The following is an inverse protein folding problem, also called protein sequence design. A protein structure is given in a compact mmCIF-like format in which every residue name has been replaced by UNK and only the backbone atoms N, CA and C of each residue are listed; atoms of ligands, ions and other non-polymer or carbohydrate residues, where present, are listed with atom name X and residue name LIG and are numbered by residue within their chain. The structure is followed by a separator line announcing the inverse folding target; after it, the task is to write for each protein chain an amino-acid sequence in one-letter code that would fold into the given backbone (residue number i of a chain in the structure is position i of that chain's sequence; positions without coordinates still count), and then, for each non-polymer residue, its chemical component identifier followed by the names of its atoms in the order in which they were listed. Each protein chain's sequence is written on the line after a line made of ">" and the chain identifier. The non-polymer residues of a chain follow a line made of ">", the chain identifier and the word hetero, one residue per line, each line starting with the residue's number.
data_IF_797813566093
#
_entry.id   IF_797813566093
#
_cell.length_a   1.000
_cell.length_b   1.000
_cell.length_c   1.000
_cell.angle_alpha   90.00
_cell.angle_beta   90.00
_cell.angle_gamma   90.00
#
_symmetry.space_group_name_H-M   'P 1'
#
loop_
_entity.id
_entity.type
_entity.pdbx_description
1 polymer ?
#
# COMPACT_ATOMS: atom_id res chain seq x y z
N UNK A 1 -11.94 -9.91 15.21
CA UNK A 1 -12.30 -8.73 14.43
C UNK A 1 -12.25 -7.54 15.73
N UNK A 2 -12.52 -7.91 17.12
CA UNK A 2 -12.59 -7.13 17.93
C UNK A 2 -10.60 -6.93 19.00
N UNK A 3 -10.09 -7.95 18.78
CA UNK A 3 -9.08 -7.78 19.03
C UNK A 3 -7.44 -6.99 17.61
N UNK A 4 -8.03 -6.87 16.41
CA UNK A 4 -7.86 -6.25 15.44
C UNK A 4 -8.01 -4.47 15.17
N UNK A 5 -9.02 -4.17 15.86
CA UNK A 5 -9.98 -3.01 16.16
C UNK A 5 -8.70 -2.70 17.31
N UNK A 6 -8.67 -2.96 18.32
CA UNK A 6 -7.82 -2.60 19.73
C UNK A 6 -6.50 -2.40 18.88
N UNK A 7 -5.65 -3.37 18.48
CA UNK A 7 -4.68 -3.05 17.96
C UNK A 7 -4.42 -1.69 17.10
N UNK A 8 -5.32 -1.54 15.98
CA UNK A 8 -5.61 -0.12 15.22
C UNK A 8 -5.59 1.04 16.29
N UNK A 9 -6.31 0.68 17.40
CA UNK A 9 -6.24 2.23 18.81
C UNK A 9 -5.33 2.16 19.51
N UNK A 10 -4.53 0.87 19.81
CA UNK A 10 -3.64 0.75 20.49
C UNK A 10 -2.23 1.72 19.67
N UNK A 11 -2.40 0.71 18.02
CA UNK A 11 -1.05 1.81 18.02
C UNK A 11 -0.97 2.80 17.14
N UNK A 12 -2.03 3.49 17.13
CA UNK A 12 -2.11 4.93 16.78
C UNK A 12 -2.18 5.89 18.14
N UNK A 13 -2.90 5.38 18.98
CA UNK A 13 -2.08 6.11 20.58
C UNK A 13 -0.70 6.15 20.72
N UNK A 14 -0.47 5.05 20.36
CA UNK A 14 0.93 4.90 20.81
C UNK A 14 2.24 5.80 19.45
N UNK A 15 0.95 5.96 18.11
CA UNK A 15 1.94 6.63 17.45
C UNK A 15 1.75 7.91 17.72
N UNK A 16 0.97 8.32 17.71
CA UNK A 16 0.62 9.94 18.23
C UNK A 16 1.25 10.21 19.69
N UNK A 17 1.53 9.67 20.81
CA UNK A 17 2.36 9.85 21.97
C UNK A 17 3.45 10.37 21.47
N UNK A 18 4.26 9.23 20.81
CA UNK A 18 5.59 9.09 20.33
C UNK A 18 6.58 9.84 19.33
N UNK A 19 7.39 10.33 19.23
CA UNK A 19 8.04 10.87 18.41
C UNK A 19 9.51 12.41 19.63
N UNK A 20 9.61 12.77 18.21
CA UNK A 20 10.94 13.67 19.16
C UNK A 20 11.31 14.10 20.43
N UNK A 21 9.51 14.70 20.56
CA UNK A 21 8.77 15.33 21.69
C UNK A 21 7.84 14.71 22.07
N UNK A 22 8.00 13.59 23.31
CA UNK A 22 7.05 12.46 23.85
C UNK A 22 5.94 13.55 24.57
N UNK A 23 4.96 13.01 24.07
CA UNK A 23 3.65 13.99 25.04
C UNK A 23 2.39 12.39 25.26
N UNK A 24 2.37 12.84 26.21
CA UNK A 24 1.76 11.72 27.12
C UNK A 24 0.16 11.28 26.55
N UNK A 25 0.36 10.01 26.80
CA UNK A 25 -0.49 9.31 25.91
C UNK A 25 -2.11 9.57 26.54
N UNK A 26 -1.93 10.01 28.23
CA UNK A 26 -2.94 9.97 29.13
C UNK A 26 -3.46 11.27 28.62
N UNK A 27 -2.71 12.43 27.95
CA UNK A 27 -3.48 14.19 27.42
C UNK A 27 -3.93 14.06 26.41
N UNK A 28 -3.66 12.91 25.29
CA UNK A 28 -4.31 12.32 23.93
C UNK A 28 -5.23 11.91 23.94
N UNK A 29 -5.73 11.05 24.77
CA UNK A 29 -6.97 10.37 25.28
C UNK A 29 -8.12 11.00 25.66
N UNK A 30 -7.55 11.90 26.55
CA UNK A 30 -7.98 12.67 27.50
C UNK A 30 -8.93 13.64 26.58
N UNK A 31 -7.81 14.41 25.77
CA UNK A 31 -8.85 15.00 24.95
C UNK A 31 -9.23 14.56 23.24
N UNK A 32 -9.40 13.64 23.06
CA UNK A 32 -9.97 12.80 22.05
C UNK A 32 -11.51 11.93 22.19
N UNK A 33 -11.54 11.82 23.53
CA UNK A 33 -12.76 11.11 24.26
C UNK A 33 -13.33 12.59 24.85
N UNK A 34 -12.97 13.68 24.85
CA UNK A 34 -13.92 14.71 25.08
C UNK A 34 -13.80 14.82 27.31
N UNK A 35 -13.06 14.08 27.74
CA UNK A 35 -13.60 14.24 29.04
C UNK A 35 -13.15 15.57 30.00
N UNK A 36 -13.33 16.95 29.58
CA UNK A 36 -13.34 18.09 30.21
C UNK A 36 -12.05 18.90 29.32
N UNK A 37 -11.60 20.17 30.28
CA UNK A 37 -10.71 21.02 29.28
C UNK A 37 -9.89 20.36 28.76
N UNK A 38 -9.65 20.85 27.37
CA UNK A 38 -8.10 20.19 26.83
C UNK A 38 -6.97 20.81 27.40
N UNK A 39 -6.44 19.28 27.52
CA UNK A 39 -5.03 19.33 28.33
C UNK A 39 -4.05 19.62 27.38
N UNK A 40 -4.16 19.42 25.74
CA UNK A 40 -3.06 19.83 25.17
C UNK A 40 -3.54 20.86 24.43
N UNK A 41 -2.24 22.12 24.83
CA UNK A 41 -2.44 23.23 24.60
C UNK A 41 -1.07 23.81 23.68
N UNK A 42 -1.09 24.68 23.26
CA UNK A 42 0.15 25.33 22.45
C UNK A 42 0.44 24.89 21.32
N UNK A 43 1.96 24.28 21.78
CA UNK A 43 2.91 23.60 20.18
C UNK A 43 2.55 21.97 20.29
N UNK A 44 2.30 21.77 21.64
CA UNK A 44 1.78 20.00 21.74
C UNK A 44 0.86 19.79 20.87
N UNK A 45 -0.32 20.28 20.87
CA UNK A 45 -1.51 20.63 20.17
C UNK A 45 -1.24 20.45 18.17
N UNK A 46 -0.66 21.66 17.90
CA UNK A 46 -0.18 21.74 16.77
C UNK A 46 0.86 20.27 16.62
N UNK A 47 1.77 19.44 16.97
CA UNK A 47 2.28 18.50 16.68
C UNK A 47 1.28 17.36 16.46
N UNK A 48 0.55 17.13 17.72
CA UNK A 48 -0.56 16.43 17.29
C UNK A 48 -1.71 16.33 16.45
N UNK A 49 -2.04 17.36 15.90
CA UNK A 49 -3.25 17.46 14.90
C UNK A 49 -2.76 17.77 13.51
N UNK A 50 -1.40 18.70 13.33
CA UNK A 50 -0.91 18.76 12.07
C UNK A 50 0.53 18.28 11.34
N UNK A 51 1.02 17.33 12.45
CA UNK A 51 2.30 16.86 12.29
C UNK A 51 1.24 15.01 12.11
N UNK A 52 1.09 14.58 13.41
CA UNK A 52 1.57 13.41 13.57
C UNK A 52 0.34 12.45 13.37
N UNK A 53 -1.27 13.45 13.60
CA UNK A 53 -2.34 13.13 12.99
C UNK A 53 -2.82 12.63 11.80
N UNK A 54 -2.41 13.15 10.77
CA UNK A 54 -2.25 13.17 9.58
C UNK A 54 -1.81 12.04 9.14
N UNK A 55 -0.40 11.69 9.22
CA UNK A 55 0.86 10.69 9.47
C UNK A 55 -0.36 9.64 9.82
N UNK A 56 -0.38 9.44 10.82
CA UNK A 56 -0.88 8.33 11.20
C UNK A 56 -2.13 7.78 10.54
N UNK A 57 -3.00 8.79 10.24
CA UNK A 57 -4.61 8.48 9.17
C UNK A 57 -3.45 7.95 8.07
N UNK A 58 -2.78 8.54 7.27
CA UNK A 58 -1.90 8.26 6.02
C UNK A 58 -1.57 6.72 6.08
N UNK A 59 -1.21 6.39 6.87
CA UNK A 59 -0.57 5.14 7.48
C UNK A 59 -1.56 4.12 7.43
N UNK A 60 -2.64 4.52 8.05
CA UNK A 60 -3.56 3.25 8.22
C UNK A 60 -4.61 3.07 6.89
N UNK A 61 -4.50 5.00 6.18
CA UNK A 61 -5.02 4.18 4.90
C UNK A 61 -4.27 3.36 4.04
N UNK A 62 -2.91 3.80 4.00
CA UNK A 62 -1.87 3.11 3.10
C UNK A 62 -1.87 1.50 3.42
N UNK A 63 -1.68 1.47 4.71
CA UNK A 63 -1.87 0.02 5.01
C UNK A 63 -3.12 -1.05 4.93
N UNK A 64 -4.15 -0.68 5.36
CA UNK A 64 -5.15 -1.11 5.01
C UNK A 64 -5.46 -0.95 3.31
N UNK A 65 -5.06 -0.15 2.76
CA UNK A 65 -5.26 -0.29 1.22
C UNK A 65 -4.10 -1.67 0.29
N UNK A 66 -3.01 -1.39 0.96
CA UNK A 66 -1.76 -2.46 0.29
C UNK A 66 -1.95 -3.45 0.68
N UNK A 67 -2.78 -3.94 2.24
CA UNK A 67 -2.99 -5.37 2.24
C UNK A 67 -4.24 -5.97 1.80
N UNK A 68 -5.01 -5.15 2.13
CA UNK A 68 -6.36 -5.80 1.27
C UNK A 68 -5.92 -5.76 -0.37
N UNK A 69 -5.67 -4.98 -1.17
CA UNK A 69 -4.81 -5.09 -2.72
C UNK A 69 -4.57 -6.65 -2.81
N UNK A 70 -3.38 -6.38 -1.55
CA UNK A 70 -2.81 -7.93 -1.76
C UNK A 70 -3.44 -9.03 -1.59
N UNK A 71 -4.55 -8.86 -1.01
CA UNK A 71 -5.38 -9.67 -0.54
C UNK A 71 -6.13 -10.49 -1.80
N UNK A 72 -6.31 -9.25 -2.55
CA UNK A 72 -7.59 -9.01 -3.85
C UNK A 72 -6.73 -9.83 -4.92
N UNK A 73 -5.37 -9.84 -5.02
CA UNK A 73 -4.67 -10.13 -6.66
C UNK A 73 -3.81 -11.72 -6.20
N UNK A 74 -3.78 -11.96 -4.43
CA UNK A 74 -3.31 -13.16 -3.98
C UNK A 74 -4.45 -13.87 -4.59
N UNK A 75 -6.29 -13.32 -4.36
CA UNK A 75 -7.70 -14.07 -4.65
C UNK A 75 -7.18 -14.31 -6.48
N UNK A 76 -7.68 -12.89 -6.68
CA UNK A 76 -7.55 -12.96 -8.25
C UNK A 76 -6.64 -13.83 -9.53
N UNK A 77 -5.43 -13.74 -9.11
CA UNK A 77 -4.39 -14.73 -9.80
C UNK A 77 -4.02 -16.40 -8.95
N UNK A 78 -4.86 -16.53 -7.61
CA UNK A 78 -4.62 -17.97 -6.79
C UNK A 78 -3.41 -18.10 -6.93
N UNK A 79 -2.46 -16.83 -6.81
CA UNK A 79 -1.07 -17.55 -6.15
C UNK A 79 -0.88 -16.73 -5.01
N UNK A 80 -0.59 -17.16 -3.79
CA UNK A 80 -0.16 -16.40 -2.47
C UNK A 80 0.85 -15.43 -2.57
N UNK A 81 1.89 -15.49 -3.53
CA UNK A 81 2.98 -14.48 -3.91
C UNK A 81 2.25 -13.61 -4.63
N UNK A 82 1.35 -12.96 -4.93
CA UNK A 82 0.85 -12.07 -6.04
C UNK A 82 0.50 -10.81 -4.91
N UNK A 83 1.30 -9.70 -5.56
CA UNK A 83 1.72 -8.16 -4.72
C UNK A 83 0.87 -6.97 -5.34
N UNK A 84 0.30 -6.05 -4.82
CA UNK A 84 0.07 -5.10 -5.27
C UNK A 84 0.57 -4.53 -6.97
N UNK A 85 1.77 -4.83 -6.72
CA UNK A 85 2.98 -4.09 -7.45
C UNK A 85 2.86 -4.40 -8.85
N UNK A 86 2.46 -6.21 -9.00
CA UNK A 86 2.31 -6.95 -9.48
C UNK A 86 2.15 -6.59 -11.29
N UNK A 87 1.44 -5.68 -11.25
CA UNK A 87 0.95 -5.17 -12.64
C UNK A 87 1.34 -3.56 -12.79
N UNK A 88 2.47 -3.78 -12.92
CA UNK A 88 3.11 -2.25 -12.82
C UNK A 88 3.07 -1.22 -12.27
N UNK A 89 2.15 -1.32 -11.01
CA UNK A 89 2.02 0.45 -10.41
C UNK A 89 3.40 0.95 -9.88
N UNK A 90 4.12 -0.09 -8.86
CA UNK A 90 5.06 0.27 -8.52
C UNK A 90 6.24 0.66 -9.57
N UNK A 91 6.75 0.48 -10.61
CA UNK A 91 7.30 1.10 -11.99
C UNK A 91 6.80 2.16 -12.67
N UNK A 92 5.43 2.13 -13.01
CA UNK A 92 4.89 3.19 -13.50
C UNK A 92 4.87 4.29 -12.67
N UNK A 93 4.63 4.30 -11.34
CA UNK A 93 4.94 5.13 -9.74
C UNK A 93 6.02 5.97 -10.07
N UNK A 94 7.16 4.99 -10.14
CA UNK A 94 8.54 5.64 -10.34
C UNK A 94 8.74 6.28 -11.21
N UNK A 95 8.50 5.79 -12.55
CA UNK A 95 8.50 6.58 -13.64
C UNK A 95 8.25 8.05 -13.26
N UNK A 96 7.16 8.11 -13.21
CA UNK A 96 6.18 9.51 -13.01
C UNK A 96 6.56 10.16 -11.92
N UNK A 97 7.36 10.17 -11.01
CA UNK A 97 7.57 10.32 -9.65
C UNK A 97 9.17 11.16 -10.47
N UNK A 98 9.82 9.91 -10.92
CA UNK A 98 11.22 10.50 -11.77
C UNK A 98 11.22 11.84 -12.42
N UNK A 99 10.08 11.51 -13.33
CA UNK A 99 9.82 12.72 -14.40
C UNK A 99 9.39 13.63 -13.64
N UNK A 100 8.81 14.00 -12.43
CA UNK A 100 8.70 15.54 -11.92
C UNK A 100 9.87 15.65 -11.00
N UNK A 101 10.51 14.89 -10.24
CA UNK A 101 11.59 15.33 -9.52
C UNK A 101 13.04 16.02 -10.60
N UNK A 102 13.02 15.29 -11.38
CA UNK A 102 14.17 15.49 -12.14
C UNK A 102 14.21 16.76 -13.27
N UNK A 103 12.54 16.82 -13.85
CA UNK A 103 12.35 17.46 -15.00
C UNK A 103 13.08 16.89 -16.23
N UNK A 104 12.52 17.59 -16.95
CA UNK A 104 12.76 17.42 -18.52
C UNK A 104 12.98 18.33 -19.57
N UNK A 105 13.73 18.46 -20.48
CA UNK A 105 14.16 19.67 -21.02
C UNK A 105 13.91 20.76 -20.36
N UNK A 106 14.34 21.07 -18.93
CA UNK A 106 14.74 22.25 -18.50
C UNK A 106 13.25 22.76 -17.52
N UNK A 107 12.09 21.87 -18.16
CA UNK A 107 10.99 21.94 -17.20
C UNK A 107 10.99 20.96 -15.97
N UNK A 108 10.63 22.27 -15.17
CA UNK A 108 10.78 21.67 -13.50
C UNK A 108 9.43 21.56 -13.05
N UNK A 109 8.98 20.60 -12.51
CA UNK A 109 7.73 20.46 -11.83
C UNK A 109 7.04 21.35 -11.16
N UNK A 110 5.98 21.70 -11.26
CA UNK A 110 5.45 22.54 -9.91
C UNK A 110 5.33 21.84 -8.61
N UNK A 111 5.47 22.10 -7.48
CA UNK A 111 5.60 22.00 -6.15
C UNK A 111 4.11 21.07 -5.96
N UNK A 112 4.21 19.80 -5.33
CA UNK A 112 3.09 18.64 -5.52
C UNK A 112 2.62 17.96 -6.49
N UNK A 113 3.34 18.35 -7.77
CA UNK A 113 2.85 17.36 -9.02
C UNK A 113 3.65 16.32 -9.13
N UNK A 114 4.70 16.12 -7.85
CA UNK A 114 5.16 14.45 -7.67
C UNK A 114 4.19 13.78 -7.49
N UNK A 115 3.16 13.67 -6.73
CA UNK A 115 1.97 12.76 -6.75
C UNK A 115 1.31 12.60 -7.47
N UNK A 116 0.89 13.58 -8.60
CA UNK A 116 -0.08 13.73 -9.64
C UNK A 116 0.68 12.82 -10.74
N UNK A 117 2.17 13.17 -10.99
CA UNK A 117 2.82 12.26 -12.01
C UNK A 117 2.88 10.42 -11.57
N UNK A 118 3.57 10.85 -10.38
CA UNK A 118 3.15 9.59 -9.86
C UNK A 118 2.39 8.53 -10.00
N UNK A 119 0.83 9.05 -9.60
CA UNK A 119 -0.46 8.60 -9.49
C UNK A 119 -0.68 8.39 -11.15
N UNK A 120 -0.80 9.01 -12.23
CA UNK A 120 -0.92 8.81 -14.29
C UNK A 120 -0.31 7.87 -14.05
N UNK A 121 1.40 7.66 -14.08
CA UNK A 121 2.60 6.79 -14.11
C UNK A 121 2.04 5.61 -13.66
N UNK A 122 1.51 5.31 -12.26
CA UNK A 122 1.02 4.19 -11.91
C UNK A 122 -0.29 3.69 -12.64
N UNK A 123 -1.43 4.34 -12.86
CA UNK A 123 -2.27 4.32 -13.80
C UNK A 123 -2.28 3.97 -15.25
N UNK A 124 -0.71 4.77 -15.56
CA UNK A 124 -0.75 4.77 -17.33
C UNK A 124 0.08 2.62 -17.51
N UNK A 125 0.99 2.25 -16.31
CA UNK A 125 1.62 1.09 -16.41
C UNK A 125 0.37 -0.06 -16.64
N UNK A 126 -0.96 0.32 -15.38
CA UNK A 126 -1.72 -0.46 -15.09
C UNK A 126 -2.60 -0.90 -16.34
N UNK A 127 -3.23 0.20 -16.99
CA UNK A 127 -3.65 -0.03 -18.13
C UNK A 127 -3.02 -0.38 -18.97
N UNK A 128 -1.72 0.03 -19.74
CA UNK A 128 -0.83 -0.99 -20.73
C UNK A 128 -0.32 -2.48 -20.38
N UNK A 129 -0.68 -2.85 -19.08
CA UNK A 129 -0.47 -4.14 -18.98
C UNK A 129 -1.79 -5.14 -18.97
N UNK A 130 -3.37 -3.91 -18.77
CA UNK A 130 -4.31 -4.43 -19.13
C UNK A 130 -4.51 -5.04 -20.50
N UNK A 131 -3.99 -3.53 -21.91
CA UNK A 131 -3.85 -3.68 -23.08
C UNK A 131 -3.33 -4.79 -23.54
N UNK A 132 -2.28 -5.27 -22.79
CA UNK A 132 -1.39 -6.27 -23.61
C UNK A 132 -2.04 -7.20 -23.37
N UNK A 133 -2.31 -8.09 -22.03
CA UNK A 133 -2.39 -8.97 -21.10
C UNK A 133 -3.99 -9.09 -21.25
N UNK A 134 -4.66 -8.53 -21.07
CA UNK A 134 -6.34 -8.66 -20.92
C UNK A 134 -7.25 -9.08 -21.82
N UNK A 135 -6.19 -8.80 -23.27
CA UNK A 135 -7.01 -9.04 -24.55
C UNK A 135 -7.34 -11.13 -24.64
N UNK A 136 -6.63 -11.37 -24.02
CA UNK A 136 -6.33 -13.08 -24.61
C UNK A 136 -8.05 -13.58 -23.35
N UNK A 137 -8.87 -14.15 -24.26
CA UNK A 137 -9.70 -14.70 -23.60
C UNK A 137 -9.43 -16.26 -22.78
N UNK A 138 -8.31 -16.65 -23.44
CA UNK A 138 -8.08 -17.92 -23.11
C UNK A 138 -6.75 -18.17 -22.33
N UNK A 139 -5.85 -16.84 -21.75
CA UNK A 139 -5.00 -17.30 -21.38
C UNK A 139 -4.86 -17.34 -19.74
N UNK A 140 -6.35 -16.82 -18.68
CA UNK A 140 -6.37 -16.67 -17.74
C UNK A 140 -5.48 -15.30 -16.72
N UNK A 141 -4.82 -15.34 -15.58
CA UNK A 141 -4.33 -14.51 -14.77
C UNK A 141 -2.94 -14.82 -15.52
N UNK A 142 -2.29 -15.46 -15.87
CA UNK A 142 -1.17 -15.83 -16.03
C UNK A 142 -0.43 -14.91 -17.43
N UNK A 143 -1.35 -14.80 -18.44
CA UNK A 143 -0.72 -14.00 -19.40
C UNK A 143 -0.84 -12.00 -18.67
N UNK A 144 -1.96 -11.91 -18.07
CA UNK A 144 -1.62 -10.73 -17.20
C UNK A 144 -0.27 -9.91 -16.38
N UNK A 145 -0.13 -11.20 -15.76
CA UNK A 145 1.09 -11.05 -14.88
C UNK A 145 2.51 -11.03 -15.79
N UNK A 146 2.96 -11.68 -16.88
CA UNK A 146 3.63 -11.29 -18.22
C UNK A 146 3.90 -10.11 -18.51
N UNK A 147 2.30 -9.85 -18.92
CA UNK A 147 2.56 -8.05 -19.13
C UNK A 147 2.74 -7.52 -18.13
N UNK A 148 2.48 -7.46 -17.31
CA UNK A 148 3.08 -6.82 -15.82
C UNK A 148 4.15 -6.94 -15.45
N UNK A 149 5.35 -7.78 -15.90
CA UNK A 149 6.77 -7.64 -15.75
C UNK A 149 6.99 -7.28 -17.07
N UNK A 150 6.75 -7.47 -18.38
CA UNK A 150 7.17 -6.55 -19.60
C UNK A 150 6.98 -5.40 -19.27
N UNK A 151 5.75 -4.70 -18.55
CA UNK A 151 5.35 -3.05 -18.82
C UNK A 151 6.18 -2.65 -17.36
N UNK A 152 6.85 -3.10 -16.27
CA UNK A 152 7.22 -3.09 -15.74
C UNK A 152 8.76 -2.72 -16.08
N UNK A 153 9.52 -3.98 -16.38
CA UNK A 153 11.01 -3.25 -17.17
C UNK A 153 10.74 -2.38 -18.25
N UNK A 154 9.84 -2.11 -18.81
CA UNK A 154 9.71 -1.31 -19.95
C UNK A 154 9.42 0.30 -19.48
N UNK A 155 9.05 0.47 -18.39
CA UNK A 155 8.57 1.35 -17.44
C UNK A 155 10.12 1.87 -16.48
N UNK A 156 10.37 0.75 -15.77
CA UNK A 156 12.18 1.12 -14.98
C UNK A 156 12.73 1.21 -15.74
N UNK A 157 13.23 0.61 -16.99
CA UNK A 157 14.40 1.22 -18.53
C UNK A 157 14.35 2.76 -18.58
N UNK A 158 12.81 3.29 -18.59
CA UNK A 158 12.53 4.06 -19.06
C UNK A 158 12.86 5.76 -18.28
N UNK A 159 12.39 4.97 -16.94
CA UNK A 159 13.21 5.66 -15.66
C UNK A 159 14.36 5.67 -14.91
N UNK A 160 14.95 4.77 -15.54
CA UNK A 160 16.66 5.01 -15.65
C UNK A 160 17.35 5.98 -16.70
N UNK A 161 16.83 5.86 -18.22
CA UNK A 161 17.07 6.87 -19.00
C UNK A 161 16.97 7.85 -18.47
N UNK A 162 15.27 8.37 -18.04
CA UNK A 162 15.48 9.87 -17.45
C UNK A 162 16.70 10.61 -16.47
N UNK A 163 16.70 9.16 -15.07
CA UNK A 163 18.39 9.60 -14.48
C UNK A 163 19.20 9.91 -15.08
N UNK A 164 19.88 9.36 -16.43
CA UNK A 164 20.71 9.67 -16.71
C UNK A 164 21.11 10.79 -17.37
N UNK A 165 19.61 12.18 -17.50
CA UNK A 165 20.38 13.34 -17.37
C UNK A 165 20.39 14.06 -16.22
N UNK A 166 20.05 13.56 -15.07
CA UNK A 166 19.67 13.83 -13.61
C UNK A 166 20.86 14.62 -12.71
N UNK A 167 21.36 15.69 -12.13
CA UNK A 167 21.99 15.86 -11.31
C UNK A 167 22.04 15.23 -9.96
N UNK A 168 22.81 14.74 -9.46
CA UNK A 168 22.95 14.37 -7.67
C UNK A 168 21.74 14.74 -6.76
N UNK A 169 21.37 15.67 -7.11
CA UNK A 169 20.13 16.22 -6.16
C UNK A 169 19.47 15.54 -6.20
N UNK A 170 18.86 15.67 -7.59
CA UNK A 170 17.65 14.87 -7.97
C UNK A 170 17.83 13.00 -8.13
N UNK A 171 18.82 12.98 -8.20
CA UNK A 171 18.55 11.32 -7.90
C UNK A 171 18.45 11.27 -6.62
N UNK A 172 19.18 11.79 -5.96
CA UNK A 172 18.65 11.48 -4.16
C UNK A 172 17.65 11.61 -4.00
N UNK A 173 16.92 12.64 -4.38
CA UNK A 173 15.46 12.99 -4.00
C UNK A 173 14.24 11.91 -4.71
N UNK A 174 14.67 11.15 -6.00
CA UNK A 174 14.28 10.41 -6.86
C UNK A 174 14.62 8.98 -5.23
N UNK A 175 15.74 8.75 -5.00
CA UNK A 175 15.83 7.44 -4.32
C UNK A 175 15.18 7.25 -2.97
N UNK A 176 15.41 8.66 -2.03
CA UNK A 176 14.50 8.90 -1.10
C UNK A 176 12.56 8.46 -1.40
N UNK A 177 12.03 8.80 -2.52
CA UNK A 177 10.97 8.90 -2.23
C UNK A 177 10.58 7.37 -2.95
N UNK A 178 11.53 6.91 -3.83
CA UNK A 178 11.48 5.01 -4.18
C UNK A 178 11.19 4.30 -2.99
N UNK A 179 12.30 5.06 -1.84
CA UNK A 179 12.14 4.16 -0.38
C UNK A 179 10.93 4.66 -0.27
N UNK A 180 9.91 5.25 0.16
CA UNK A 180 8.69 5.20 0.99
C UNK A 180 8.92 5.91 2.32
N UNK A 181 7.89 6.87 2.51
CA UNK A 181 7.98 7.44 3.60
C UNK A 181 6.79 8.26 4.01
N UNK A 182 6.25 8.33 4.88
CA UNK A 182 4.57 9.15 5.92
C UNK A 182 5.70 10.46 6.02
N UNK A 183 6.70 10.75 6.16
CA UNK A 183 7.12 12.15 6.73
C UNK A 183 6.46 13.28 6.16
N UNK A 184 5.99 13.52 5.27
CA UNK A 184 5.23 15.01 3.82
C UNK A 184 4.09 14.57 4.10
N UNK A 185 3.25 13.77 4.85
CA UNK A 185 2.03 13.67 5.53
C UNK A 185 1.50 15.10 5.88
N UNK A 186 0.18 14.74 5.61
CA UNK A 186 -0.88 16.39 5.25
C UNK A 186 -2.03 16.01 5.29
N UNK A 187 -3.11 16.70 6.43
CA UNK A 187 -4.37 16.41 5.52
C UNK A 187 -4.84 16.98 4.62
N UNK A 188 -4.00 17.49 3.46
CA UNK A 188 -4.89 17.78 2.33
C UNK A 188 -4.60 16.63 1.32
N UNK A 189 -3.21 15.64 1.86
CA UNK A 189 -2.88 14.58 1.30
C UNK A 189 -4.13 13.53 1.79
N UNK A 190 -4.18 13.38 2.44
CA UNK A 190 -5.11 12.08 3.86
C UNK A 190 -6.50 12.45 2.37
N UNK A 191 -7.03 14.20 2.29
CA UNK A 191 -8.17 13.86 1.67
C UNK A 191 -8.28 14.03 0.39
N UNK A 192 -7.23 14.12 -0.36
CA UNK A 192 -6.81 13.41 -1.78
C UNK A 192 -6.80 11.96 -1.92
N UNK A 193 -6.35 11.48 -1.11
CA UNK A 193 -5.85 9.83 -1.29
C UNK A 193 -7.84 9.23 -1.03
N UNK A 194 -7.90 9.43 0.41
CA UNK A 194 -8.83 8.58 0.90
C UNK A 194 -10.04 8.37 -0.11
N UNK A 195 -11.04 9.12 -1.40
CA UNK A 195 -11.74 8.89 -2.34
C UNK A 195 -11.42 7.50 -3.07
N UNK A 196 -9.90 7.40 -3.59
CA UNK A 196 -9.49 6.27 -3.99
C UNK A 196 -9.46 5.27 -2.92
N UNK A 197 -9.33 5.60 -2.03
CA UNK A 197 -9.13 4.42 -0.34
C UNK A 197 -10.16 3.44 -0.11
N UNK A 198 -11.44 4.78 -0.48
CA UNK A 198 -12.72 4.14 0.06
C UNK A 198 -13.24 3.57 -1.06
N UNK A 199 -13.04 3.82 -2.28
CA UNK A 199 -13.59 3.24 -3.12
C UNK A 199 -12.86 1.76 -3.52
N UNK A 200 -11.79 1.45 -3.26
CA UNK A 200 -10.65 0.40 -3.57
C UNK A 200 -10.92 -0.86 -2.74
N UNK A 201 -11.47 -0.53 -1.22
CA UNK A 201 -11.97 -0.99 -0.02
C UNK A 201 -13.29 -1.42 -0.06
N UNK A 202 -14.02 -0.43 -0.17
CA UNK A 202 -15.27 -1.03 -0.55
C UNK A 202 -15.61 -2.34 -1.74
N UNK A 203 -14.96 -2.08 -2.58
CA UNK A 203 -14.95 -2.94 -3.96
C UNK A 203 -14.53 -4.56 -3.30
N UNK A 204 -13.45 -4.38 -2.50
CA UNK A 204 -12.89 -5.60 -2.23
C UNK A 204 -13.77 -6.15 -1.17
N UNK A 205 -14.05 -5.12 -0.21
CA UNK A 205 -15.28 -5.74 0.77
C UNK A 205 -16.39 -6.80 0.14
N UNK A 206 -16.99 -6.21 -0.88
CA UNK A 206 -18.14 -6.45 -1.66
C UNK A 206 -17.85 -7.46 -2.45
N UNK A 207 -16.68 -7.82 -2.82
CA UNK A 207 -16.04 -8.91 -3.96
C UNK A 207 -15.76 -10.21 -3.49
N UNK A 208 -15.91 -10.05 -2.09
CA UNK A 208 -15.01 -10.94 -1.21
C UNK A 208 -15.79 -12.62 -1.40
N UNK A 209 -16.98 -12.40 -1.27
CA UNK A 209 -18.08 -14.00 -2.01
C UNK A 209 -17.19 -14.07 -3.03
N UNK A 210 -17.29 -13.42 -4.64
CA UNK A 210 -16.68 -13.33 -5.58
C UNK A 210 -15.54 -14.35 -5.69
N UNK A 211 -14.64 -13.39 -4.82
CA UNK A 211 -13.15 -13.98 -4.39
C UNK A 211 -12.79 -15.70 -4.04
N UNK A 212 -14.11 -15.67 -3.43
CA UNK A 212 -14.17 -17.11 -1.87
C UNK A 212 -14.50 -18.21 -3.02
N UNK A 213 -15.50 -18.03 -4.46
CA UNK A 213 -15.62 -18.66 -5.89
C UNK A 213 -14.55 -18.64 -6.56
N UNK A 214 -13.81 -17.74 -6.88
CA UNK A 214 -13.44 -17.82 -7.80
C UNK A 214 -11.44 -18.35 -7.35
N UNK A 215 -11.53 -19.00 -5.95
CA UNK A 215 -10.19 -19.91 -5.65
C UNK A 215 -10.28 -21.35 -6.00
N UNK A 216 -11.86 -21.67 -6.17
CA UNK A 216 -11.96 -23.10 -7.04
C UNK A 216 -12.01 -23.32 -8.49
N UNK A 217 -11.39 -22.55 -9.28
CA UNK A 217 -11.06 -22.42 -10.28
C UNK A 217 -11.94 -21.62 -11.27
N UNK A 218 -11.47 -21.43 -12.31
CA UNK A 218 -12.20 -20.44 -13.47
C UNK A 218 -13.11 -21.28 -14.01
N UNK A 219 -13.17 -22.59 -14.75
CA UNK A 219 -14.46 -23.15 -15.09
C UNK A 219 -15.25 -23.57 -14.10
N UNK A 220 -14.90 -23.98 -12.93
CA UNK A 220 -16.10 -24.22 -11.81
C UNK A 220 -16.67 -22.76 -11.50
N UNK A 221 -15.76 -21.72 -11.55
CA UNK A 221 -16.85 -20.23 -10.80
C UNK A 221 -17.18 -19.73 -11.83
N UNK A 222 -17.69 -20.20 -13.51
CA UNK A 222 -18.65 -19.88 -14.55
C UNK A 222 -19.66 -20.78 -14.63
N UNK A 223 -19.77 -22.04 -13.75
CA UNK A 223 -20.29 -23.29 -14.24
C UNK A 223 -21.37 -22.68 -12.47
N UNK A 224 -20.75 -22.00 -11.67
CA UNK A 224 -21.89 -21.18 -10.14
C UNK A 224 -21.99 -19.65 -10.70
N UNK A 225 -21.95 -19.99 -12.19
CA UNK A 225 -22.77 -18.00 -12.45
C UNK A 225 -22.03 -17.09 -12.45
N UNK A 226 -20.78 -17.26 -12.32
CA UNK A 226 -19.70 -15.62 -11.61
C UNK A 226 -19.13 -15.69 -13.01
N UNK A 227 -19.36 -14.12 -13.56
CA UNK A 227 -18.95 -13.49 -14.42
C UNK A 227 -17.47 -13.07 -14.12
N UNK A 228 -16.68 -14.34 -14.30
CA UNK A 228 -14.97 -14.38 -13.93
C UNK A 228 -14.36 -13.12 -14.79
N UNK A 229 -14.20 -12.45 -15.64
CA UNK A 229 -14.02 -11.96 -16.42
C UNK A 229 -14.27 -10.32 -15.57
N UNK A 230 -15.62 -10.28 -15.34
CA UNK A 230 -16.24 -8.83 -14.97
C UNK A 230 -15.77 -8.66 -13.69
N UNK A 231 -15.91 -9.84 -12.52
CA UNK A 231 -15.31 -9.48 -11.48
C UNK A 231 -13.46 -9.50 -11.24
N UNK A 232 -13.19 -10.06 -12.18
CA UNK A 232 -11.33 -9.54 -12.32
C UNK A 232 -11.18 -8.38 -12.54
N UNK A 233 -11.84 -7.82 -14.12
CA UNK A 233 -11.56 -7.32 -13.85
C UNK A 233 -11.87 -5.70 -13.09
N UNK A 234 -13.02 -5.90 -12.52
CA UNK A 234 -13.45 -4.82 -11.18
C UNK A 234 -12.66 -4.59 -9.92
N UNK A 235 -12.10 -5.63 -9.82
CA UNK A 235 -11.55 -6.21 -8.37
C UNK A 235 -9.77 -5.46 -8.68
N UNK A 236 -9.37 -5.49 -9.83
CA UNK A 236 -8.25 -5.11 -10.50
C UNK A 236 -7.87 -3.75 -9.97
N UNK A 237 -9.07 -3.02 -11.02
CA UNK A 237 -9.49 -1.98 -11.35
C UNK A 237 -9.26 -0.75 -10.03
N UNK A 238 -10.23 -1.56 -9.08
CA UNK A 238 -10.22 -0.82 -8.06
C UNK A 238 -8.86 -1.11 -6.96
N UNK A 239 -8.34 -2.28 -6.95
CA UNK A 239 -7.28 -2.43 -6.14
C UNK A 239 -6.24 -1.57 -6.66
N UNK A 240 -5.61 -1.51 -7.90
CA UNK A 240 -4.91 -0.65 -8.77
C UNK A 240 -5.00 0.68 -8.36
N UNK A 241 -6.14 1.28 -8.56
CA UNK A 241 -6.50 3.18 -8.28
C UNK A 241 -6.53 3.01 -6.84
N UNK A 242 -6.83 2.56 -5.70
CA UNK A 242 -6.16 2.10 -4.28
C UNK A 242 -4.89 2.44 -4.32
N UNK A 243 -3.92 1.64 -5.09
CA UNK A 243 -2.73 0.88 -4.83
C UNK A 243 -1.85 2.42 -5.21
N UNK A 244 -2.48 2.76 -6.13
CA UNK A 244 -1.20 4.08 -7.31
C UNK A 244 -1.70 5.26 -6.40
N UNK A 245 -2.90 5.95 -5.92
CA UNK A 245 -3.03 7.07 -4.80
C UNK A 245 -2.48 6.92 -3.74
N UNK A 246 -1.91 5.53 -2.89
CA UNK A 246 -1.43 5.68 -2.52
C UNK A 246 0.32 5.91 -2.03
N UNK A 247 0.27 4.89 -3.08
CA UNK A 247 1.79 4.81 -3.90
C UNK A 247 2.26 6.07 -4.05
N UNK A 248 1.82 7.18 -5.19
CA UNK A 248 1.89 8.49 -5.43
C UNK A 248 2.26 9.51 -4.35
N UNK A 249 1.57 9.28 -3.10
CA UNK A 249 1.25 9.98 -1.58
C UNK A 249 2.28 9.28 -0.66
N UNK A 250 2.97 8.65 -0.49
CA UNK A 250 3.78 7.63 0.29
C UNK A 250 4.90 7.43 -0.62
N UNK A 251 4.96 6.89 -1.72
CA UNK A 251 6.25 6.42 -1.88
C UNK A 251 5.87 4.53 -2.48
N UNK A 252 6.95 3.85 -2.48
CA UNK A 252 6.72 2.64 -2.60
C UNK A 252 7.11 2.11 -1.18
N UNK A 253 6.11 0.59 -1.05
CA UNK A 253 6.24 0.22 0.89
C UNK A 253 5.85 -1.29 0.30
N UNK A 254 6.55 -1.91 0.32
CA UNK A 254 6.77 -3.26 0.10
C UNK A 254 5.86 -4.19 1.17
N UNK A 255 6.15 -5.61 1.02
CA UNK A 255 5.64 -6.44 2.16
C UNK A 255 4.15 -6.48 2.36
N UNK A 256 3.46 -5.09 2.71
CA UNK A 256 2.38 -5.05 3.53
C UNK A 256 1.41 -6.04 2.84
N UNK A 257 1.60 -5.73 1.44
CA UNK A 257 0.54 -6.72 0.55
C UNK A 257 0.82 -8.21 0.73
N UNK A 258 1.68 -8.61 0.60
CA UNK A 258 1.82 -10.06 1.20
C UNK A 258 2.26 -10.61 2.48
N UNK A 259 2.72 -10.30 3.35
CA UNK A 259 2.93 -10.93 4.39
C UNK A 259 1.18 -10.49 5.45
N UNK A 260 0.61 -9.57 5.70
CA UNK A 260 -0.41 -9.08 6.28
C UNK A 260 -1.66 -10.45 5.84
N UNK A 261 -2.00 -10.41 4.49
CA UNK A 261 -2.77 -11.29 4.20
C UNK A 261 -2.94 -13.04 4.46
N UNK A 262 -1.16 -13.32 4.16
CA UNK A 262 -0.37 -14.19 4.34
C UNK A 262 -0.85 -14.74 6.23
N UNK A 263 -0.57 -14.29 6.92
CA UNK A 263 -0.63 -14.22 8.65
C UNK A 263 -2.15 -14.15 8.55
N UNK A 264 -3.02 -13.09 8.50
CA UNK A 264 -3.95 -13.84 8.51
C UNK A 264 -4.75 -14.95 8.23
N UNK A 265 -4.13 -15.38 7.09
CA UNK A 265 -4.63 -16.54 6.71
C UNK A 265 -4.87 -18.29 7.30
N UNK A 266 -3.43 -17.89 7.99
CA UNK A 266 -2.74 -18.85 9.04
C UNK A 266 -3.83 -18.97 10.09
N UNK A 267 -4.52 -17.68 10.31
CA UNK A 267 -5.24 -17.95 12.02
C UNK A 267 -6.63 -18.16 11.77
N UNK A 268 -7.36 -17.09 10.44
CA UNK A 268 -8.83 -17.65 9.56
C UNK A 268 -9.15 -18.61 8.79
N UNK A 269 -8.24 -18.92 8.43
CA UNK A 269 -8.50 -19.68 6.77
C UNK A 269 -8.62 -18.97 6.04
N UNK A 270 -8.95 -19.82 4.69
CA UNK A 270 -8.52 -18.93 3.35
C UNK A 270 -9.73 -18.37 3.31
N UNK A 271 -10.98 -18.16 3.39
CA UNK A 271 -12.03 -17.67 3.00
C UNK A 271 -11.99 -16.32 3.08
N UNK A 272 -12.35 -15.20 2.17
CA UNK A 272 -11.90 -13.85 1.94
C UNK A 272 -13.15 -13.01 2.40
N UNK A 273 -14.18 -13.57 3.02
CA UNK A 273 -15.02 -13.09 3.96
C UNK A 273 -14.85 -12.57 5.05
N UNK A 274 -13.62 -13.39 5.46
CA UNK A 274 -13.21 -13.20 7.12
C UNK A 274 -11.74 -12.54 6.42
N UNK A 275 -10.68 -13.02 5.49
CA UNK A 275 -9.79 -11.94 5.04
C UNK A 275 -9.71 -10.00 4.93
N UNK A 276 -10.63 -10.08 3.90
CA UNK A 276 -10.91 -8.63 3.35
C UNK A 276 -11.01 -8.15 4.99
N UNK A 277 -12.08 -8.20 6.06
CA UNK A 277 -12.01 -7.03 6.86
C UNK A 277 -10.47 -7.06 7.82
N UNK A 278 -10.06 -8.06 7.67
CA UNK A 278 -8.95 -8.09 8.68
C UNK A 278 -7.91 -7.46 7.94
N UNK A 279 -7.67 -7.54 7.14
CA UNK A 279 -6.26 -7.30 6.34
C UNK A 279 -6.78 -5.74 6.14
N UNK A 280 -7.77 -5.17 6.22
CA UNK A 280 -7.90 -3.58 6.31
C UNK A 280 -7.48 -2.98 7.94
N UNK A 281 -7.80 -4.01 8.87
CA UNK A 281 -7.87 -3.65 10.40
C UNK A 281 -6.09 -3.95 10.41
N UNK A 282 -5.57 -5.14 9.87
CA UNK A 282 -4.02 -5.54 10.30
C UNK A 282 -3.12 -4.75 9.60
N UNK A 283 -3.47 -5.00 8.50
CA UNK A 283 -2.58 -3.49 7.29
C UNK A 283 -2.55 -2.57 8.03
N UNK A 284 -3.62 -1.81 8.35
CA UNK A 284 -3.67 -0.31 8.94
C UNK A 284 -2.54 -0.48 10.06
N UNK A 285 -2.87 -1.14 11.17
CA UNK A 285 -1.58 -1.10 12.23
C UNK A 285 -0.83 -1.76 11.81
N UNK A 286 -0.05 -2.72 11.49
CA UNK A 286 1.47 -2.60 10.82
C UNK A 286 2.02 -1.46 10.08
N UNK A 287 1.10 -0.76 9.34
CA UNK A 287 1.52 -0.07 8.56
C UNK A 287 2.13 1.15 9.79
N UNK A 288 1.05 1.65 10.47
CA UNK A 288 1.22 2.38 11.46
C UNK A 288 2.79 1.86 12.46
N UNK A 289 2.35 0.64 12.80
CA UNK A 289 3.46 0.18 13.38
C UNK A 289 5.15 0.90 13.48
N UNK A 290 5.15 0.25 12.40
CA UNK A 290 6.50 0.21 11.07
C UNK A 290 6.78 1.61 10.81
N UNK A 291 6.21 2.44 10.53
CA UNK A 291 6.57 3.85 10.69
C UNK A 291 6.56 4.63 11.96
N UNK A 292 5.94 4.31 13.22
CA UNK A 292 6.36 4.70 14.39
C UNK A 292 8.17 3.51 14.76
N UNK A 293 8.90 3.04 14.28
CA UNK A 293 9.95 2.12 14.68
C UNK A 293 10.34 3.30 13.72
N UNK A 294 10.16 3.45 12.12
CA UNK A 294 10.94 4.02 11.36
C UNK A 294 11.42 5.56 12.17
N UNK A 295 11.07 6.10 12.73
CA UNK A 295 10.98 7.80 13.12
C UNK A 295 11.50 7.55 14.39
N UNK A 296 11.76 6.36 15.06
CA UNK A 296 12.42 6.74 16.49
C UNK A 296 13.76 5.63 16.42
N UNK A 297 13.86 4.94 15.76
CA UNK A 297 15.37 3.95 16.17
C UNK A 297 16.30 5.08 16.04
N UNK A 298 16.53 5.38 15.07
CA UNK A 298 17.42 6.75 14.83
C UNK A 298 17.09 8.09 14.44
N UNK A 299 16.63 8.26 15.60
CA UNK A 299 16.09 9.46 15.77
C UNK A 299 17.25 10.53 15.87
N UNK A 300 17.39 11.78 15.53
CA UNK A 300 16.14 12.37 15.17
C UNK A 300 16.49 12.47 12.96
N UNK A 301 17.46 11.48 12.66
CA UNK A 301 17.34 11.04 11.44
C UNK A 301 15.65 9.55 11.20
N UNK A 302 15.07 9.70 10.07
CA UNK A 302 14.16 8.98 10.39
C UNK A 302 14.50 7.48 9.14
N UNK A 303 14.36 5.96 9.34
CA UNK A 303 14.46 5.27 8.44
C UNK A 303 13.55 5.71 7.58
N UNK A 304 13.98 5.03 6.28
CA UNK A 304 13.25 4.48 4.76
C UNK A 304 11.96 3.53 5.47
N UNK A 305 10.65 3.90 4.92
CA UNK A 305 9.33 3.14 5.82
C UNK A 305 9.43 2.14 4.65
N UNK A 306 9.89 1.49 3.63
CA UNK A 306 9.98 0.33 2.92
C UNK A 306 11.04 -0.29 3.49
N UNK A 307 12.29 0.43 3.77
CA UNK A 307 13.22 -0.38 4.73
C UNK A 307 13.17 -1.55 5.90
N UNK A 308 11.96 -0.74 6.68
CA UNK A 308 11.48 -1.16 7.87
C UNK A 308 10.93 -2.30 7.57
N UNK A 309 9.65 -2.11 6.81
CA UNK A 309 8.36 -3.50 5.81
C UNK A 309 8.92 -4.49 5.55
N UNK A 310 10.57 -3.93 4.94
CA UNK A 310 11.24 -5.32 4.27
C UNK A 310 11.99 -5.75 5.17
N UNK A 311 12.70 -5.32 6.44
CA UNK A 311 13.32 -5.82 7.47
C UNK A 311 11.97 -6.92 8.07
N UNK A 312 11.11 -6.17 8.35
CA UNK A 312 9.82 -7.22 8.96
C UNK A 312 9.92 -8.60 8.08
N UNK A 313 9.51 -8.26 6.79
CA UNK A 313 8.37 -8.86 6.03
C UNK A 313 9.48 -10.13 5.08
N UNK A 314 10.81 -9.45 5.17
CA UNK A 314 11.40 -10.68 4.04
C UNK A 314 11.77 -12.37 5.00
N UNK A 315 12.37 -11.78 6.59
CA UNK A 315 12.45 -13.03 7.47
C UNK A 315 10.87 -13.52 6.98
N UNK A 316 10.26 -13.26 7.72
CA UNK A 316 8.96 -13.66 7.83
C UNK A 316 8.38 -14.92 6.53
N UNK A 317 8.71 -14.00 5.44
CA UNK A 317 8.35 -14.97 4.35
C UNK A 317 9.26 -15.98 4.12
N UNK A 318 10.62 -15.87 3.92
CA UNK A 318 11.75 -16.56 4.10
C UNK A 318 11.43 -18.07 5.15
N UNK A 319 10.79 -18.07 6.38
CA UNK A 319 10.50 -18.77 7.62
C UNK A 319 9.25 -19.59 6.72
N UNK A 320 7.99 -18.79 6.26
CA UNK A 320 6.91 -19.21 5.82
C UNK A 320 7.28 -20.14 4.47
N UNK A 321 8.09 -19.85 3.53
CA UNK A 321 8.34 -20.85 2.77
C UNK A 321 9.17 -22.09 3.43
N UNK A 322 9.95 -21.92 4.19
CA UNK A 322 10.66 -23.28 4.43
C UNK A 322 9.90 -24.38 5.68
N UNK A 323 8.97 -23.76 6.08
CA UNK A 323 7.69 -24.54 6.86
C UNK A 323 6.95 -24.98 5.99
N UNK A 324 6.74 -24.31 4.65
CA UNK A 324 5.54 -25.49 3.64
C UNK A 324 6.78 -26.41 3.20
N UNK A 325 7.66 -26.32 3.00
CA UNK A 325 8.73 -27.60 1.90
C UNK A 325 8.96 -28.98 2.60
N UNK A 326 9.10 -28.02 4.24
CA UNK A 326 8.85 -29.56 5.47
C UNK A 326 7.68 -30.50 5.27
N UNK A 327 6.60 -30.06 5.23
CA UNK A 327 5.25 -30.67 4.84
C UNK A 327 4.68 -31.25 3.91
N UNK A 328 5.79 -31.45 2.52
CA UNK A 328 5.35 -32.02 1.53
C UNK A 328 6.52 -33.50 1.11
N UNK A 329 7.42 -33.15 2.25
CA UNK A 329 8.15 -34.53 2.35
C UNK A 329 7.81 -35.59 3.30
#
# INVERSE_FOLDING_TARGET
>A
MGVSLLAVAAVSLWALATGPTPIAWTSIAHDILHLGPPRLTGINRFFINDLRAPRVVLGLLAGATLATAGATYQGVFRNPLADPYLLGVAAGAGLGATVALVGVNGWIAPAGAVTWFAFVGALSSVALTWLVGGRSRRSGGATLVLAGVAISSLFTSAQTFVQQSANSSSIARVYIWLLGSLAQASWSTVWRVTPYVVIALVVALASARALDVLAVGDVESRSLGLPVSRVRFIVIVASSLGTAAVVSAVGLIGFVGLIVPHLIRLVVGTSYRRIMPLAITTGAAFLVFADTIARTVISPSELPLGVVTALFGAPVFVILLWTRQGATT
#
